data_IF_282754744419
#
_entry.id   IF_282754744419
#
_cell.length_a   1.000
_cell.length_b   1.000
_cell.length_c   1.000
_cell.angle_alpha   90.00
_cell.angle_beta   90.00
_cell.angle_gamma   90.00
#
_symmetry.space_group_name_H-M   'P 1'
#
loop_
_entity.id
_entity.type
_entity.pdbx_description
1 polymer ?
#
# COMPACT_ATOMS: atom_id res chain seq x y z
N UNK A 1 -26.07 -21.72 28.35
CA UNK A 1 -25.57 -20.42 27.03
C UNK A 1 -26.32 -21.12 25.94
N UNK A 2 -27.03 -20.09 25.14
CA UNK A 2 -28.11 -20.80 24.53
C UNK A 2 -26.97 -20.62 23.10
N UNK A 3 -26.85 -21.27 22.31
CA UNK A 3 -26.18 -21.30 21.48
C UNK A 3 -26.88 -20.68 20.27
N UNK A 4 -28.52 -20.84 20.01
CA UNK A 4 -29.22 -19.88 19.07
C UNK A 4 -28.72 -18.38 19.28
N UNK A 5 -27.81 -17.74 19.92
CA UNK A 5 -27.05 -16.40 20.03
C UNK A 5 -25.59 -16.41 19.26
N UNK A 6 -25.11 -17.54 18.98
CA UNK A 6 -23.60 -17.81 18.25
C UNK A 6 -23.72 -17.01 17.48
N UNK A 7 -24.68 -16.60 16.21
CA UNK A 7 -24.77 -16.25 15.28
C UNK A 7 -24.31 -14.93 15.21
N UNK A 8 -25.25 -14.19 16.12
CA UNK A 8 -25.26 -12.68 16.50
C UNK A 8 -23.80 -12.31 17.24
N UNK A 9 -22.89 -13.49 17.99
CA UNK A 9 -21.85 -12.90 18.92
C UNK A 9 -20.83 -12.96 17.70
N UNK A 10 -21.23 -14.05 16.50
CA UNK A 10 -19.89 -13.89 14.90
C UNK A 10 -19.92 -13.12 14.48
N UNK A 11 -21.18 -12.35 14.13
CA UNK A 11 -21.75 -11.33 12.98
C UNK A 11 -20.97 -10.23 13.98
N UNK A 12 -21.11 -9.83 14.92
CA UNK A 12 -20.50 -8.71 15.72
C UNK A 12 -19.23 -8.58 15.79
N UNK A 13 -18.36 -9.60 15.45
CA UNK A 13 -16.60 -9.47 15.74
C UNK A 13 -16.38 -11.30 15.12
N UNK A 14 -15.97 -11.17 13.67
CA UNK A 14 -16.43 -12.69 12.99
C UNK A 14 -14.53 -13.09 13.69
N UNK A 15 -14.50 -14.45 14.11
CA UNK A 15 -12.98 -15.24 14.19
C UNK A 15 -12.47 -15.85 12.89
N UNK A 16 -11.58 -16.36 12.68
CA UNK A 16 -11.05 -17.16 11.97
C UNK A 16 -9.47 -17.66 12.26
N UNK A 17 -9.77 -19.04 12.13
CA UNK A 17 -8.91 -20.19 12.72
C UNK A 17 -7.86 -20.06 11.39
N UNK A 18 -6.80 -20.78 12.02
CA UNK A 18 -5.48 -21.20 10.84
C UNK A 18 -5.99 -21.74 9.76
N UNK A 19 -7.36 -22.90 10.13
CA UNK A 19 -7.63 -23.67 9.23
C UNK A 19 -8.79 -23.44 8.25
N UNK A 20 -9.54 -22.09 8.65
CA UNK A 20 -10.63 -21.57 8.06
C UNK A 20 -9.93 -20.37 7.08
N UNK A 21 -8.38 -19.93 7.51
CA UNK A 21 -7.75 -19.23 6.37
C UNK A 21 -7.03 -20.05 5.42
N UNK A 22 -6.77 -20.93 5.89
CA UNK A 22 -5.80 -22.09 4.82
C UNK A 22 -6.99 -22.37 4.02
N UNK A 23 -8.48 -23.04 3.71
CA UNK A 23 -9.54 -23.38 3.35
C UNK A 23 -9.60 -22.03 2.17
N UNK A 24 -10.07 -20.82 2.50
CA UNK A 24 -9.92 -19.26 2.06
C UNK A 24 -8.63 -19.44 0.95
N UNK A 25 -7.59 -20.00 0.85
CA UNK A 25 -6.32 -19.97 -0.02
C UNK A 25 -7.01 -21.01 -1.11
N UNK A 26 -8.02 -22.41 -0.73
CA UNK A 26 -7.75 -23.37 -1.89
C UNK A 26 -8.74 -23.11 -2.98
N UNK A 27 -9.66 -21.45 -3.19
CA UNK A 27 -10.40 -21.40 -3.91
C UNK A 27 -11.74 -22.18 -3.97
N UNK A 28 -11.81 -22.90 -2.63
CA UNK A 28 -13.27 -23.59 -2.53
C UNK A 28 -14.12 -22.67 -2.35
N UNK A 29 -14.85 -21.54 -2.51
CA UNK A 29 -15.80 -20.97 -1.81
C UNK A 29 -17.36 -21.25 -2.02
N UNK A 30 -17.63 -21.33 -1.41
CA UNK A 30 -19.21 -22.20 -1.16
C UNK A 30 -20.19 -20.96 -1.12
N UNK A 31 -20.90 -20.98 -2.19
CA UNK A 31 -21.52 -19.27 -1.62
C UNK A 31 -22.37 -19.46 0.15
N UNK A 32 -22.30 -18.39 0.70
CA UNK A 32 -22.87 -17.98 1.81
C UNK A 32 -24.16 -17.80 1.63
N UNK A 33 -24.97 -17.75 2.65
CA UNK A 33 -26.66 -17.68 2.77
C UNK A 33 -26.78 -16.61 3.45
N UNK A 34 -27.18 -14.90 3.15
CA UNK A 34 -27.43 -14.17 4.02
C UNK A 34 -28.58 -14.55 5.04
N UNK A 35 -28.79 -13.40 5.88
CA UNK A 35 -30.15 -14.05 6.82
C UNK A 35 -31.61 -13.63 5.65
N UNK A 36 -31.25 -12.29 5.09
CA UNK A 36 -32.33 -11.91 4.47
C UNK A 36 -32.45 -13.03 2.86
N UNK A 37 -31.79 -14.54 2.78
CA UNK A 37 -31.97 -15.40 1.81
C UNK A 37 -31.29 -15.12 0.65
N UNK A 38 -30.44 -13.85 0.56
CA UNK A 38 -29.44 -13.19 -0.63
C UNK A 38 -28.06 -14.33 -0.23
N UNK A 39 -27.90 -15.07 -1.95
CA UNK A 39 -26.71 -15.56 -2.16
C UNK A 39 -25.11 -14.84 -2.26
N UNK A 40 -24.15 -14.70 -1.45
CA UNK A 40 -23.00 -14.24 -1.33
C UNK A 40 -22.12 -14.83 -1.02
N UNK A 41 -20.45 -14.30 -1.92
CA UNK A 41 -19.04 -15.36 -1.43
C UNK A 41 -18.39 -14.10 -0.62
N UNK A 42 -18.33 -14.97 0.50
CA UNK A 42 -17.12 -14.30 1.16
C UNK A 42 -15.84 -13.71 0.74
N UNK A 43 -15.77 -12.30 0.83
CA UNK A 43 -15.19 -11.49 0.11
C UNK A 43 -15.20 -10.55 -0.33
N UNK A 44 -16.25 -11.15 -1.78
CA UNK A 44 -17.12 -10.67 -2.20
C UNK A 44 -18.23 -10.32 -2.09
N UNK A 45 -18.40 -9.31 -1.37
CA UNK A 45 -19.27 -8.39 -0.66
C UNK A 45 -19.44 -7.47 -1.01
N UNK A 46 -20.49 -6.44 -1.42
CA UNK A 46 -20.74 -5.10 -1.87
C UNK A 46 -20.08 -4.14 0.11
N UNK A 47 -19.36 -2.94 -0.56
CA UNK A 47 -19.05 -1.76 0.34
C UNK A 47 -20.49 -0.81 0.68
N UNK A 48 -20.80 -0.31 1.49
CA UNK A 48 -22.04 0.40 1.15
C UNK A 48 -20.99 1.68 0.75
N UNK A 49 -21.66 2.57 0.17
CA UNK A 49 -21.55 3.69 -0.64
C UNK A 49 -22.47 4.58 0.39
N UNK A 50 -22.02 5.54 1.31
CA UNK A 50 -22.57 6.42 2.32
C UNK A 50 -22.29 7.90 1.75
N UNK A 51 -21.74 8.71 0.81
CA UNK A 51 -21.90 9.65 -0.13
C UNK A 51 -21.08 9.71 -1.15
N UNK A 52 -19.67 10.24 -1.01
CA UNK A 52 -18.65 10.06 -2.22
C UNK A 52 -17.80 9.44 -1.78
N UNK A 53 -17.37 8.08 -0.88
CA UNK A 53 -16.80 6.86 -0.39
C UNK A 53 -16.06 6.15 -1.47
N UNK A 54 -16.39 6.00 -2.96
CA UNK A 54 -16.22 5.34 -3.64
C UNK A 54 -14.32 5.10 -3.96
N UNK A 55 -13.90 5.84 -3.59
CA UNK A 55 -12.67 5.71 -4.05
C UNK A 55 -11.86 4.95 -3.04
N UNK A 56 -12.67 5.13 -1.66
CA UNK A 56 -11.81 4.37 -0.69
C UNK A 56 -12.29 3.00 -0.86
N UNK A 57 -13.84 2.79 -0.94
CA UNK A 57 -13.93 1.65 -0.94
C UNK A 57 -13.57 0.30 -2.05
N UNK A 58 -12.71 1.41 -3.43
CA UNK A 58 -12.37 0.72 -4.23
C UNK A 58 -10.44 -0.12 -3.67
N UNK A 59 -10.32 0.68 -3.46
CA UNK A 59 -8.83 0.68 -2.04
C UNK A 59 -9.14 -0.41 -1.13
N UNK A 60 -9.91 -0.15 -0.61
CA UNK A 60 -10.41 -1.31 0.62
C UNK A 60 -10.50 -2.69 0.13
N UNK A 61 -11.76 -2.46 -0.90
CA UNK A 61 -11.70 -4.22 -1.50
C UNK A 61 -10.50 -4.74 -2.16
N UNK A 62 -9.44 -3.86 -2.82
CA UNK A 62 -8.56 -4.66 -3.74
C UNK A 62 -7.49 -5.05 -2.51
N UNK A 63 -7.13 -4.21 -1.54
CA UNK A 63 -6.29 -4.84 -0.24
C UNK A 63 -6.92 -6.13 0.42
N UNK A 64 -8.18 -5.62 0.60
CA UNK A 64 -9.17 -7.42 0.84
C UNK A 64 -8.54 -8.84 0.24
N UNK A 65 -8.48 -8.78 -0.83
CA UNK A 65 -8.13 -9.36 -1.70
C UNK A 65 -6.60 -10.06 -1.64
N UNK A 66 -5.91 -9.40 -1.44
CA UNK A 66 -4.32 -9.43 -1.50
C UNK A 66 -3.80 -10.46 -0.06
N UNK A 67 -3.57 -11.75 -0.48
CA UNK A 67 -3.79 -12.73 0.53
C UNK A 67 -2.89 -12.65 1.81
N UNK A 68 -1.29 -12.26 1.56
CA UNK A 68 -0.97 -12.05 2.87
C UNK A 68 -1.70 -10.99 3.70
N UNK A 69 -1.93 -10.15 3.36
CA UNK A 69 -2.42 -8.72 3.95
C UNK A 69 -3.85 -9.27 5.01
N UNK A 70 -4.49 -9.92 3.79
CA UNK A 70 -5.83 -10.55 4.33
C UNK A 70 -5.45 -11.55 5.62
N UNK A 71 -5.11 -12.11 5.22
CA UNK A 71 -4.69 -13.83 6.26
C UNK A 71 -3.92 -12.96 7.79
N UNK A 72 -3.38 -12.15 7.63
CA UNK A 72 -3.12 -11.52 8.56
C UNK A 72 -3.28 -10.50 9.36
N UNK A 73 -4.58 -9.86 8.87
CA UNK A 73 -5.49 -9.49 9.61
C UNK A 73 -6.98 -9.56 9.71
N UNK A 74 -7.16 -11.18 9.08
CA UNK A 74 -8.19 -11.78 9.66
C UNK A 74 -8.16 -12.67 11.35
N UNK A 75 -6.48 -12.61 11.62
CA UNK A 75 -6.28 -12.78 12.98
C UNK A 75 -5.77 -11.57 13.52
N UNK A 76 -6.51 -11.17 14.65
CA UNK A 76 -6.66 -10.01 15.47
C UNK A 76 -5.30 -10.23 16.51
N UNK A 77 -5.45 -11.80 16.83
CA UNK A 77 -3.72 -11.64 17.36
C UNK A 77 -2.49 -11.35 16.78
N UNK A 78 -2.62 -11.23 15.54
CA UNK A 78 -1.23 -11.18 14.75
C UNK A 78 -1.12 -9.38 15.25
N UNK A 79 -2.35 -8.48 15.52
CA UNK A 79 -1.50 -7.14 15.65
C UNK A 79 -2.37 -6.65 16.93
N UNK A 80 -2.93 -7.00 17.78
CA UNK A 80 -3.39 -6.85 19.00
C UNK A 80 -2.38 -6.54 19.68
N UNK A 81 -0.96 -6.81 19.96
CA UNK A 81 -0.20 -6.53 20.82
C UNK A 81 0.43 -4.32 20.05
N UNK A 82 -0.07 -4.40 18.61
CA UNK A 82 0.68 -3.16 18.18
C UNK A 82 -0.59 -1.98 18.48
N UNK A 83 -1.95 -2.64 18.65
CA UNK A 83 -3.23 -2.41 19.68
C UNK A 83 -2.81 -1.79 21.23
N UNK A 84 -2.85 -2.50 21.40
CA UNK A 84 -1.91 -2.43 23.07
C UNK A 84 -1.30 -2.04 23.30
N UNK A 85 -0.05 -1.68 22.84
CA UNK A 85 0.94 -1.03 22.98
C UNK A 85 0.76 0.64 22.56
N UNK A 86 -0.42 1.20 21.89
CA UNK A 86 -0.55 2.65 21.75
C UNK A 86 -1.61 3.34 22.62
N UNK A 87 -2.42 2.37 23.74
CA UNK A 87 -3.59 2.69 24.75
C UNK A 87 -3.21 4.17 24.98
N UNK A 88 -2.11 4.67 24.90
CA UNK A 88 -2.13 6.25 25.68
C UNK A 88 -2.56 7.30 24.76
N UNK A 89 -4.01 7.12 24.93
CA UNK A 89 -5.21 8.21 24.33
C UNK A 89 -5.31 9.34 23.71
N UNK A 90 -4.10 9.24 22.55
CA UNK A 90 -4.20 10.15 20.99
C UNK A 90 -3.67 9.30 19.86
N UNK A 91 -3.23 7.80 19.63
CA UNK A 91 -2.84 7.28 18.85
C UNK A 91 -4.00 7.13 17.90
N UNK A 92 -4.33 7.62 16.74
CA UNK A 92 -5.56 7.09 15.41
C UNK A 92 -5.09 6.27 14.58
N UNK A 93 -3.89 5.36 14.73
CA UNK A 93 -3.13 4.85 14.00
C UNK A 93 -3.75 3.42 14.82
N UNK A 94 -3.27 3.46 16.08
CA UNK A 94 -3.96 2.24 16.15
C UNK A 94 -5.52 1.90 16.40
N UNK A 95 -6.36 2.80 16.45
CA UNK A 95 -7.47 3.24 15.72
C UNK A 95 -8.05 2.44 14.27
N UNK A 96 -7.01 2.82 13.24
CA UNK A 96 -7.11 2.62 11.78
C UNK A 96 -6.83 0.90 11.46
N UNK A 97 -5.57 0.73 12.37
CA UNK A 97 -5.40 -0.86 12.21
C UNK A 97 -6.31 -1.50 12.81
N UNK A 98 -6.60 -1.52 13.69
CA UNK A 98 -8.21 -2.21 14.48
C UNK A 98 -9.44 -2.70 13.75
N UNK A 99 -9.26 -1.21 13.09
CA UNK A 99 -10.75 -0.63 12.04
C UNK A 99 -10.77 -1.74 10.82
N UNK A 100 -9.83 -1.86 10.59
CA UNK A 100 -9.43 -1.97 9.41
C UNK A 100 -9.30 -3.70 9.30
N UNK A 101 -8.78 -4.47 10.48
CA UNK A 101 -9.06 -5.44 10.63
C UNK A 101 -10.53 -6.14 10.99
N UNK A 102 -10.84 -5.52 11.53
CA UNK A 102 -12.54 -6.01 11.85
C UNK A 102 -13.34 -5.60 10.50
N UNK A 103 -12.97 -4.38 9.40
CA UNK A 103 -13.68 -4.68 8.22
C UNK A 103 -13.44 -5.70 7.50
N UNK A 104 -12.07 -6.37 7.40
CA UNK A 104 -11.54 -7.32 6.98
C UNK A 104 -12.32 -8.63 7.01
N UNK A 105 -12.23 -8.75 8.32
CA UNK A 105 -13.13 -9.77 8.92
C UNK A 105 -14.93 -10.02 8.90
N UNK A 106 -15.24 -9.00 8.76
CA UNK A 106 -16.83 -8.50 7.88
C UNK A 106 -16.76 -8.49 6.64
N UNK A 107 -16.17 -8.30 5.85
CA UNK A 107 -15.85 -8.64 4.30
C UNK A 107 -15.76 -10.22 4.41
N UNK A 108 -15.14 -11.13 4.86
CA UNK A 108 -14.72 -12.17 4.77
C UNK A 108 -15.32 -13.32 5.62
N UNK A 109 -16.33 -12.76 6.20
CA UNK A 109 -17.55 -13.56 6.91
C UNK A 109 -17.99 -13.85 6.44
N UNK A 110 -18.35 -15.88 6.28
CA UNK A 110 -19.28 -16.54 5.76
C UNK A 110 -20.56 -16.53 6.41
N UNK A 111 -20.92 -15.90 7.21
CA UNK A 111 -22.11 -15.66 7.90
C UNK A 111 -22.99 -14.31 8.55
N UNK A 112 -22.40 -13.63 7.32
CA UNK A 112 -23.26 -12.02 7.55
C UNK A 112 -24.72 -11.92 7.36
N UNK A 113 -25.47 -11.26 8.39
CA UNK A 113 -26.89 -11.22 8.03
C UNK A 113 -27.39 -10.56 6.71
N UNK A 114 -26.44 -9.57 6.56
CA UNK A 114 -26.81 -8.74 4.85
C UNK A 114 -25.45 -9.16 4.08
N UNK A 115 -25.79 -9.18 2.55
CA UNK A 115 -24.53 -9.45 1.71
C UNK A 115 -23.70 -8.36 1.11
N UNK A 116 -24.42 -7.38 2.21
CA UNK A 116 -23.12 -6.27 2.21
C UNK A 116 -23.03 -5.72 3.40
N UNK A 117 -21.56 -4.33 4.06
CA UNK A 117 -20.77 -4.40 4.55
C UNK A 117 -20.87 -2.67 4.84
N UNK A 118 -21.14 -2.25 5.51
CA UNK A 118 -21.12 -0.92 5.78
C UNK A 118 -19.53 -0.25 6.51
N UNK A 119 -18.92 0.15 5.26
CA UNK A 119 -17.25 0.57 6.46
C UNK A 119 -17.42 2.06 7.00
N UNK A 120 -18.55 2.25 7.23
CA UNK A 120 -18.69 3.60 8.34
C UNK A 120 -17.86 3.76 9.18
N UNK A 121 -17.17 2.76 10.26
CA UNK A 121 -16.49 2.78 11.37
C UNK A 121 -15.02 2.80 10.54
N UNK A 122 -14.62 1.87 9.51
CA UNK A 122 -12.96 2.27 8.87
C UNK A 122 -13.11 3.73 8.46
N UNK A 123 -14.19 4.16 7.57
CA UNK A 123 -13.98 5.65 7.48
C UNK A 123 -13.92 6.60 8.22
N UNK A 124 -14.86 6.84 9.33
CA UNK A 124 -14.03 7.89 10.80
C UNK A 124 -12.92 7.45 11.25
N UNK A 125 -12.49 6.40 10.73
CA UNK A 125 -11.07 5.92 11.62
C UNK A 125 -9.99 6.52 10.36
N UNK A 126 -10.53 6.47 9.04
CA UNK A 126 -10.02 7.11 7.87
C UNK A 126 -9.31 8.88 8.35
N UNK A 127 -10.41 9.23 8.46
CA UNK A 127 -10.68 10.92 8.41
C UNK A 127 -10.33 11.28 10.07
N UNK A 128 -9.94 10.69 11.11
CA UNK A 128 -9.25 11.30 11.79
C UNK A 128 -7.76 10.95 11.97
N UNK A 129 -7.68 9.85 11.27
CA UNK A 129 -5.95 9.34 11.22
C UNK A 129 -5.35 10.02 9.77
N UNK A 130 -6.02 10.68 9.31
CA UNK A 130 -5.70 11.41 7.73
C UNK A 130 -6.03 13.00 7.97
N UNK A 131 -5.67 13.37 9.21
CA UNK A 131 -6.58 14.90 9.77
C UNK A 131 -7.80 15.22 8.80
N UNK A 132 -8.08 14.36 8.31
CA UNK A 132 -9.68 15.23 7.63
C UNK A 132 -9.20 15.38 5.76
N UNK A 133 -8.03 14.76 5.71
CA UNK A 133 -7.45 14.82 3.87
C UNK A 133 -8.27 14.01 3.40
N UNK A 134 -9.02 12.55 3.94
CA UNK A 134 -9.95 11.77 3.18
C UNK A 134 -11.19 12.12 3.90
N UNK A 135 -11.74 12.89 3.14
CA UNK A 135 -13.51 13.01 3.83
C UNK A 135 -14.47 11.82 3.45
N UNK A 136 -15.26 11.70 4.15
CA UNK A 136 -16.76 11.02 3.59
C UNK A 136 -17.74 11.61 2.56
N UNK A 137 -17.85 12.93 2.81
CA UNK A 137 -18.64 13.76 1.85
C UNK A 137 -18.23 14.15 0.52
N UNK A 138 -16.86 13.91 0.57
CA UNK A 138 -15.78 14.34 -0.80
C UNK A 138 -15.10 13.34 -1.52
N UNK A 139 -15.08 13.28 -2.42
CA UNK A 139 -14.69 12.61 -3.77
C UNK A 139 -13.21 12.30 -3.57
N UNK A 140 -12.25 12.07 -3.32
CA UNK A 140 -10.77 11.66 -3.45
C UNK A 140 -9.94 10.93 -4.31
N UNK A 141 -9.03 10.98 -4.08
CA UNK A 141 -7.96 10.28 -5.71
C UNK A 141 -7.75 9.14 -4.86
N UNK A 142 -8.34 7.76 -5.53
CA UNK A 142 -8.23 6.16 -5.07
C UNK A 142 -6.25 6.05 -4.87
N UNK A 143 -5.56 6.70 -5.74
CA UNK A 143 -4.02 6.92 -5.64
C UNK A 143 -3.28 7.39 -4.43
N UNK A 144 -4.05 8.28 -4.01
CA UNK A 144 -3.33 9.04 -3.46
C UNK A 144 -3.79 8.00 -1.62
N UNK A 145 -5.23 7.70 -1.98
CA UNK A 145 -5.39 7.18 -0.76
C UNK A 145 -4.90 5.74 -0.67
N UNK A 146 -4.54 4.73 -1.33
CA UNK A 146 -4.20 4.16 -1.52
C UNK A 146 -2.13 4.16 -0.67
N UNK A 147 -1.57 5.00 -1.58
CA UNK A 147 -0.67 5.59 -0.85
C UNK A 147 -0.47 6.19 0.42
N UNK A 148 -1.19 6.78 0.71
CA UNK A 148 -2.03 6.73 2.08
C UNK A 148 -1.94 5.99 3.34
N UNK A 149 -2.62 5.09 2.82
CA UNK A 149 -3.24 3.88 3.87
C UNK A 149 -2.02 3.27 4.22
N UNK A 150 -1.17 2.89 2.40
CA UNK A 150 -0.37 1.79 3.00
C UNK A 150 1.21 2.21 4.17
N UNK A 151 1.60 3.62 3.79
CA UNK A 151 2.60 4.17 4.46
C UNK A 151 1.94 4.08 6.06
N UNK A 152 0.53 4.84 6.20
CA UNK A 152 0.09 5.07 7.82
C UNK A 152 -0.18 3.37 8.65
N UNK A 153 -0.35 2.60 7.95
CA UNK A 153 -0.19 0.74 7.90
C UNK A 153 0.57 0.27 8.20
N UNK A 154 1.43 0.40 7.34
CA UNK A 154 2.87 0.18 8.04
C UNK A 154 3.56 1.09 9.01
N UNK A 155 3.53 2.28 9.15
CA UNK A 155 4.22 3.24 10.38
C UNK A 155 3.27 2.33 11.53
N UNK A 156 2.56 2.40 11.39
CA UNK A 156 1.06 1.40 12.42
C UNK A 156 1.79 0.17 12.73
N UNK A 157 2.17 -0.51 11.93
CA UNK A 157 2.43 -2.13 12.59
C UNK A 157 3.96 -2.28 12.92
N UNK A 158 4.94 -1.10 12.49
CA UNK A 158 6.12 -1.29 12.80
C UNK A 158 6.50 -1.26 13.94
N UNK A 159 7.26 -1.94 14.25
CA UNK A 159 7.73 -2.46 15.83
C UNK A 159 8.53 -0.79 16.29
N UNK A 160 7.99 -0.35 17.20
CA UNK A 160 8.64 1.10 18.20
C UNK A 160 10.25 0.62 18.76
N UNK A 161 11.29 1.25 18.47
CA UNK A 161 12.18 0.85 19.31
C UNK A 161 11.82 0.63 20.30
N UNK A 162 11.84 -0.68 21.08
CA UNK A 162 11.47 -0.66 23.14
C UNK A 162 12.76 0.33 23.14
N UNK A 163 12.44 1.27 23.77
CA UNK A 163 13.49 1.76 25.12
C UNK A 163 14.11 0.78 25.80
N UNK A 164 14.75 0.14 25.27
CA UNK A 164 15.12 -0.58 26.76
C UNK A 164 15.12 0.06 27.57
N UNK A 165 15.20 0.39 28.90
CA UNK A 165 15.00 0.99 30.30
C UNK A 165 16.10 0.24 30.65
N UNK A 166 17.23 1.32 30.12
CA UNK A 166 18.73 1.37 30.91
C UNK A 166 18.74 1.00 32.14
N UNK A 167 18.22 -0.18 33.08
CA UNK A 167 18.73 -0.10 34.05
C UNK A 167 20.10 0.41 34.49
N UNK A 168 20.53 1.30 35.38
CA UNK A 168 21.53 1.78 36.17
C UNK A 168 22.35 0.94 36.87
N UNK A 169 23.48 0.62 36.29
CA UNK A 169 24.76 -0.22 37.16
C UNK A 169 25.72 -0.32 36.57
N UNK A 170 27.06 0.25 36.56
CA UNK A 170 28.25 0.18 36.11
C UNK A 170 29.22 -0.16 35.50
N UNK A 171 30.11 0.42 35.33
CA UNK A 171 31.34 -0.09 34.83
C UNK A 171 31.68 0.11 33.17
N UNK A 172 32.58 0.45 33.07
CA UNK A 172 33.06 1.14 31.58
C UNK A 172 34.08 -0.30 30.92
N UNK A 173 34.11 0.20 29.77
CA UNK A 173 34.68 -1.61 28.81
C UNK A 173 34.75 -0.26 27.13
N UNK A 174 36.33 -0.03 26.97
CA UNK A 174 36.24 0.39 25.39
C UNK A 174 36.38 -0.91 24.52
N UNK A 175 35.90 -0.47 23.32
CA UNK A 175 35.51 -1.79 22.48
C UNK A 175 35.11 -1.01 20.92
N UNK A 176 35.83 0.18 20.60
CA UNK A 176 34.90 0.05 18.91
C UNK A 176 35.72 -1.25 18.07
N UNK A 177 34.31 -1.48 17.73
CA UNK A 177 34.72 -2.30 16.34
C UNK A 177 33.79 -2.31 15.29
N UNK A 178 34.10 -2.01 14.19
CA UNK A 178 33.02 -2.07 12.70
C UNK A 178 32.29 -2.13 13.06
N UNK A 179 31.49 -0.77 12.20
CA UNK A 179 30.19 -0.68 11.21
C UNK A 179 30.33 -1.24 9.66
N UNK A 180 30.00 -2.15 9.29
CA UNK A 180 30.13 -2.80 7.84
C UNK A 180 29.79 -3.77 7.98
N UNK A 181 28.40 -3.93 8.64
CA UNK A 181 27.47 -5.56 8.32
C UNK A 181 26.09 -4.51 8.28
N UNK A 182 25.50 -4.47 6.76
CA UNK A 182 24.06 -3.99 6.67
C UNK A 182 23.28 -4.45 7.58
N UNK A 183 22.79 -2.84 8.39
CA UNK A 183 21.79 -3.03 9.12
C UNK A 183 20.18 -3.93 8.56
N UNK A 184 20.33 -4.44 8.72
CA UNK A 184 18.74 -5.98 8.12
C UNK A 184 17.69 -4.85 8.80
N UNK A 185 17.17 -4.37 7.74
CA UNK A 185 15.63 -3.93 8.31
C UNK A 185 15.23 -4.28 9.26
N UNK A 186 15.36 -4.07 10.26
CA UNK A 186 14.63 -4.41 11.70
C UNK A 186 13.01 -3.52 12.09
N UNK A 187 12.96 -3.13 10.77
CA UNK A 187 11.67 -2.40 11.11
C UNK A 187 10.62 -2.66 9.59
N UNK A 188 10.51 -3.74 9.39
CA UNK A 188 9.84 -4.21 8.24
C UNK A 188 8.13 -4.52 9.22
N UNK A 189 7.15 -4.59 8.00
CA UNK A 189 5.99 -4.85 8.73
C UNK A 189 5.10 -5.66 7.28
N UNK A 190 3.90 -6.40 7.57
CA UNK A 190 3.42 -7.09 6.68
C UNK A 190 2.72 -6.03 5.23
N UNK A 191 2.73 -5.13 5.60
CA UNK A 191 2.63 -3.96 4.54
C UNK A 191 3.90 -4.02 3.15
N UNK A 192 5.00 -4.21 3.98
CA UNK A 192 6.34 -3.89 3.48
C UNK A 192 6.71 -5.33 2.78
N UNK A 193 6.84 -6.16 3.67
CA UNK A 193 6.83 -8.04 3.18
C UNK A 193 6.03 -8.49 1.76
N UNK A 194 4.82 -7.47 2.44
CA UNK A 194 3.95 -7.39 0.54
C UNK A 194 3.67 -6.86 -0.67
N UNK A 195 4.09 -5.56 -0.33
CA UNK A 195 4.09 -4.64 -1.19
C UNK A 195 5.22 -4.10 -2.14
N UNK A 196 6.25 -4.62 -0.79
CA UNK A 196 7.29 -3.42 -1.26
C UNK A 196 8.33 -4.22 -2.37
N UNK A 197 8.33 -3.42 -3.11
CA UNK A 197 9.86 -4.11 -4.33
C UNK A 197 10.91 -2.39 -4.30
N UNK A 198 12.01 -3.04 -4.87
CA UNK A 198 13.25 -1.60 -4.93
C UNK A 198 13.70 -1.76 -6.63
N UNK A 199 13.53 -0.62 -6.66
CA UNK A 199 13.74 -0.18 -8.03
C UNK A 199 15.36 0.70 -8.03
N UNK A 200 16.37 0.60 -8.79
CA UNK A 200 17.03 1.28 -9.66
C UNK A 200 17.07 2.40 -9.99
N UNK A 201 17.21 3.70 -9.65
CA UNK A 201 16.99 4.69 -10.72
C UNK A 201 18.55 5.35 -10.94
N UNK A 202 18.59 5.10 -12.38
CA UNK A 202 19.82 5.48 -13.33
C UNK A 202 19.76 7.18 -13.92
N UNK A 203 20.01 8.00 -12.83
CA UNK A 203 20.54 9.34 -13.24
C UNK A 203 21.34 10.00 -13.98
N UNK A 204 21.43 11.13 -14.56
CA UNK A 204 22.72 11.56 -15.58
C UNK A 204 22.11 13.33 -15.85
N UNK A 205 22.84 13.87 -15.69
CA UNK A 205 22.67 15.59 -16.20
C UNK A 205 22.62 15.94 -17.54
N UNK A 206 21.93 16.24 -17.97
CA UNK A 206 22.19 16.41 -19.43
C UNK A 206 23.20 17.95 -19.43
N UNK A 207 23.91 17.67 -20.57
CA UNK A 207 24.77 19.14 -20.61
C UNK A 207 24.28 19.67 -21.64
N UNK A 208 24.43 21.27 -21.03
CA UNK A 208 23.27 22.58 -22.15
C UNK A 208 23.66 22.41 -23.69
N UNK A 209 23.14 22.70 -24.05
CA UNK A 209 23.22 22.83 -25.89
C UNK A 209 23.71 24.11 -26.33
N UNK A 210 24.21 25.10 -25.36
CA UNK A 210 24.62 26.60 -25.64
C UNK A 210 25.95 26.57 -25.75
N UNK A 211 26.49 25.22 -25.29
CA UNK A 211 28.38 25.30 -24.94
C UNK A 211 28.74 24.92 -26.33
N UNK A 212 29.93 25.28 -26.60
CA UNK A 212 30.93 24.58 -27.42
C UNK A 212 31.28 23.36 -27.76
N UNK A 213 31.77 22.68 -28.60
CA UNK A 213 32.23 21.63 -28.57
C UNK A 213 33.36 21.13 -27.41
N UNK A 214 34.10 21.60 -27.16
CA UNK A 214 34.73 21.26 -26.54
C UNK A 214 34.50 21.52 -25.19
N UNK A 215 33.74 22.21 -24.82
CA UNK A 215 33.46 22.76 -23.00
C UNK A 215 32.47 21.33 -22.95
N UNK A 216 31.51 20.69 -24.01
CA UNK A 216 30.53 19.41 -23.86
C UNK A 216 31.60 18.55 -23.37
N UNK A 217 32.39 18.15 -24.21
CA UNK A 217 33.67 17.31 -24.02
C UNK A 217 34.20 17.16 -23.01
N UNK A 218 34.53 18.40 -22.27
CA UNK A 218 35.08 18.76 -21.06
C UNK A 218 34.16 18.06 -20.06
N UNK A 219 32.93 18.66 -20.13
CA UNK A 219 31.50 18.54 -19.13
C UNK A 219 30.98 17.03 -18.65
N UNK A 220 31.09 16.06 -20.13
CA UNK A 220 31.55 14.87 -20.39
C UNK A 220 31.94 14.02 -19.45
N UNK A 221 33.34 14.22 -18.95
CA UNK A 221 34.29 13.58 -18.22
C UNK A 221 33.99 13.91 -16.92
N UNK A 222 33.78 15.29 -16.67
CA UNK A 222 33.65 15.73 -15.36
C UNK A 222 32.38 14.91 -14.63
N UNK A 223 32.81 14.54 -12.81
CA UNK A 223 31.78 13.34 -11.99
C UNK A 223 30.30 13.79 -12.22
N UNK A 224 30.08 15.24 -12.20
CA UNK A 224 28.44 16.22 -12.34
C UNK A 224 27.64 15.51 -13.55
N UNK A 225 28.41 15.39 -14.79
CA UNK A 225 27.35 14.60 -16.10
C UNK A 225 27.56 13.15 -15.70
N UNK A 226 28.35 12.09 -15.18
CA UNK A 226 28.24 10.92 -14.82
C UNK A 226 26.90 10.25 -14.41
N UNK A 227 26.99 9.07 -14.80
CA UNK A 227 25.56 8.52 -15.15
C UNK A 227 25.59 7.85 -12.69
N UNK A 228 24.49 8.67 -12.59
CA UNK A 228 24.16 7.95 -10.88
C UNK A 228 23.27 6.97 -10.69
N UNK A 229 23.70 5.71 -9.87
CA UNK A 229 22.57 4.72 -9.39
C UNK A 229 21.94 4.42 -8.37
N UNK A 230 20.60 5.13 -8.04
CA UNK A 230 20.49 4.71 -6.35
C UNK A 230 19.46 3.59 -6.69
N UNK A 231 19.01 3.29 -5.51
CA UNK A 231 18.69 1.96 -4.89
C UNK A 231 17.28 2.54 -4.38
N UNK A 232 15.87 3.19 -4.92
CA UNK A 232 14.63 3.40 -4.42
C UNK A 232 13.64 2.13 -3.94
N UNK A 233 13.27 2.09 -2.44
CA UNK A 233 12.03 1.18 -1.99
C UNK A 233 11.01 1.76 -3.38
N UNK A 234 10.06 1.18 -3.46
CA UNK A 234 8.10 1.71 -3.86
C UNK A 234 7.12 0.08 -3.14
N UNK A 235 6.15 0.83 -3.22
CA UNK A 235 5.13 0.17 -3.31
C UNK A 235 3.85 -0.17 -3.69
N UNK A 236 3.79 0.80 -4.93
CA UNK A 236 3.33 0.64 -6.36
C UNK A 236 4.35 1.24 -7.32
N UNK A 237 3.88 0.81 -8.52
CA UNK A 237 4.96 1.03 -9.62
C UNK A 237 3.45 2.35 -10.63
N UNK A 238 4.19 3.41 -11.10
CA UNK A 238 3.00 4.29 -11.54
C UNK A 238 3.59 4.37 -13.51
N UNK A 239 2.46 3.67 -13.52
CA UNK A 239 2.46 3.62 -15.45
C UNK A 239 2.07 4.93 -16.04
N UNK A 240 2.64 5.63 -16.82
CA UNK A 240 2.68 6.80 -17.79
C UNK A 240 1.70 6.29 -18.77
N UNK A 241 0.82 6.80 -18.82
CA UNK A 241 0.04 6.79 -19.99
C UNK A 241 0.43 7.31 -21.15
N UNK A 242 1.28 7.24 -22.84
CA UNK A 242 1.25 7.78 -23.49
C UNK A 242 -0.10 8.95 -23.57
N UNK A 243 0.02 10.22 -24.15
CA UNK A 243 -0.38 11.45 -24.57
C UNK A 243 -1.87 11.30 -25.33
N UNK A 244 -2.72 11.58 -25.13
CA UNK A 244 -4.51 11.51 -25.48
C UNK A 244 -3.96 11.45 -27.40
N UNK A 245 -4.02 10.63 -28.74
CA UNK A 245 -3.79 11.29 -30.13
C UNK A 245 -4.51 12.32 -29.98
N UNK A 246 -4.42 13.38 -30.21
CA UNK A 246 -4.91 14.64 -31.24
C UNK A 246 -5.65 14.01 -32.26
N UNK A 247 -5.55 13.49 -32.80
CA UNK A 247 -6.12 13.03 -34.22
C UNK A 247 -6.47 11.52 -34.29
N UNK A 248 -7.71 11.38 -34.37
CA UNK A 248 -8.57 10.29 -34.95
C UNK A 248 -7.54 9.80 -36.18
N UNK A 249 -7.22 8.25 -36.29
CA UNK A 249 -6.85 7.62 -37.47
C UNK A 249 -7.97 7.45 -38.27
N UNK A 250 -8.02 7.79 -39.46
CA UNK A 250 -9.00 7.40 -40.75
C UNK A 250 -9.29 5.98 -40.42
N UNK A 251 -8.50 4.73 -40.39
CA UNK A 251 -7.86 3.75 -40.73
C UNK A 251 -9.26 2.88 -39.68
N UNK A 252 -8.98 3.28 -38.32
CA UNK A 252 -9.57 2.77 -37.16
C UNK A 252 -10.80 3.14 -36.39
N UNK A 253 -11.26 2.17 -36.13
CA UNK A 253 -12.85 2.52 -35.86
C UNK A 253 -13.14 2.88 -34.91
N UNK A 254 -11.97 2.28 -33.86
CA UNK A 254 -11.79 2.40 -32.78
C UNK A 254 -11.19 4.13 -31.94
N UNK A 255 -12.50 4.30 -31.61
CA UNK A 255 -12.63 5.64 -30.65
C UNK A 255 -11.72 5.85 -29.93
N UNK A 256 -11.50 4.78 -28.67
CA UNK A 256 -10.88 4.99 -27.25
C UNK A 256 -9.49 4.44 -27.80
N UNK A 257 -7.95 5.03 -27.71
CA UNK A 257 -6.85 4.49 -27.17
C UNK A 257 -6.25 3.42 -27.11
N UNK A 258 -5.82 2.28 -27.27
CA UNK A 258 -5.22 1.67 -26.67
C UNK A 258 -4.06 1.14 -26.65
N UNK A 259 -3.25 0.87 -25.25
CA UNK A 259 -2.07 0.94 -25.22
C UNK A 259 -1.79 -0.83 -24.26
N UNK A 260 -1.65 -1.52 -25.14
CA UNK A 260 -0.93 -2.63 -24.45
C UNK A 260 0.10 -2.69 -23.11
N UNK A 261 0.01 -3.24 -21.94
CA UNK A 261 0.28 -2.95 -20.28
C UNK A 261 1.70 -2.66 -20.76
N UNK A 262 2.62 -3.69 -21.65
CA UNK A 262 4.27 -4.38 -21.78
C UNK A 262 4.78 -2.99 -21.51
N UNK A 263 3.53 -1.88 -22.81
CA UNK A 263 4.61 -1.04 -23.70
C UNK A 263 5.03 0.26 -22.18
N UNK A 264 3.93 0.16 -21.41
CA UNK A 264 4.25 1.25 -19.93
C UNK A 264 4.88 0.58 -19.37
N UNK A 265 5.01 -0.74 -19.51
CA UNK A 265 6.17 -1.31 -18.37
C UNK A 265 7.61 -1.30 -18.77
N UNK A 266 7.84 -1.24 -19.94
CA UNK A 266 9.25 -0.75 -20.29
C UNK A 266 9.81 0.94 -20.08
N UNK A 267 9.33 1.19 -18.91
CA UNK A 267 9.50 2.16 -18.74
C UNK A 267 10.63 1.81 -17.55
N UNK A 268 10.60 0.57 -17.50
CA UNK A 268 11.27 0.04 -16.33
C UNK A 268 12.11 -1.22 -16.75
N UNK A 269 12.36 -1.41 -17.88
CA UNK A 269 13.53 -2.29 -18.25
C UNK A 269 15.36 -2.01 -18.23
N UNK A 270 15.14 -0.88 -17.69
CA UNK A 270 16.74 -0.55 -17.76
C UNK A 270 17.37 0.33 -19.07
N UNK A 271 16.61 0.63 -19.70
CA UNK A 271 16.60 0.86 -21.18
C UNK A 271 16.27 2.33 -21.57
N UNK A 272 14.91 1.98 -21.18
CA UNK A 272 14.27 3.21 -22.10
C UNK A 272 14.56 4.54 -21.00
N UNK A 273 15.21 5.71 -21.66
CA UNK A 273 15.80 6.86 -20.98
C UNK A 273 14.28 7.59 -21.14
N UNK A 274 13.97 8.33 -19.95
CA UNK A 274 12.91 9.96 -20.15
C UNK A 274 13.65 11.05 -19.34
N UNK A 275 13.55 12.09 -20.44
CA UNK A 275 14.10 13.59 -20.03
C UNK A 275 13.13 13.88 -18.46
N UNK A 276 13.38 14.14 -17.40
CA UNK A 276 13.18 15.19 -16.49
C UNK A 276 13.33 16.45 -16.35
N UNK A 277 12.54 17.62 -16.36
CA UNK A 277 12.96 19.09 -16.69
C UNK A 277 12.57 19.42 -14.97
N UNK A 278 13.29 20.00 -14.28
CA UNK A 278 13.11 21.02 -13.28
C UNK A 278 13.21 22.26 -13.34
N UNK A 279 12.93 23.16 -12.92
CA UNK A 279 12.88 24.62 -13.20
C UNK A 279 14.67 25.37 -13.49
N UNK A 280 15.55 24.53 -13.39
CA UNK A 280 16.65 25.05 -13.25
C UNK A 280 17.47 23.66 -13.96
N UNK A 281 17.72 22.58 -14.19
CA UNK A 281 18.18 21.12 -14.75
C UNK A 281 17.10 20.44 -15.44
N UNK A 282 17.72 19.88 -16.68
CA UNK A 282 17.43 18.58 -17.09
C UNK A 282 18.23 17.72 -16.78
N UNK A 283 17.40 16.17 -16.60
CA UNK A 283 18.30 15.25 -16.21
C UNK A 283 17.40 14.16 -17.13
N UNK A 284 18.70 13.07 -17.99
CA UNK A 284 17.97 11.89 -18.18
C UNK A 284 18.02 10.84 -17.28
N UNK A 285 16.51 9.95 -16.90
CA UNK A 285 16.59 8.97 -16.41
C UNK A 285 16.06 7.67 -16.67
N UNK A 286 16.41 6.74 -16.09
CA UNK A 286 16.42 5.07 -16.35
C UNK A 286 15.98 4.25 -15.45
N UNK A 287 14.91 3.72 -15.24
CA UNK A 287 14.40 2.69 -14.00
C UNK A 287 14.73 1.08 -14.56
N UNK A 288 15.23 0.34 -13.57
CA UNK A 288 14.85 -0.67 -13.34
C UNK A 288 14.39 -1.71 -12.08
N UNK A 289 13.84 -2.49 -12.35
CA UNK A 289 12.74 -3.49 -11.13
C UNK A 289 14.20 -4.33 -11.01
#
# INVERSE_FOLDING_TARGET
>A
MDSSLDDITYVLNPTFTTQDIAALDTGAHRPSIAFDGTAYLAGIVGLNNIKFNDYCNVVLQSLSHVPPLRNYFLREDNYRHHIRRRKSGSDYSALLVQRFGQLLRKLWNGSNFKAHVSPHEMLQSVVLSSHKKFQITEQGDPIAFLSWILNTLHLALKEGKSKKRVATGGVVGMGATDKTAVAADKQSSIIYDTFRGKMKTYSRKMIPMDKTIDERLQLMLSEEYKETCEENPFLYLTLDLPPQPLFRDELTDNIIPQVPLFTILAKFNGQTEREYRTYKDSAMRRFEL
#
